data_IF_200427378817
#
_entry.id   IF_200427378817
#
_cell.length_a   1.000
_cell.length_b   1.000
_cell.length_c   1.000
_cell.angle_alpha   90.00
_cell.angle_beta   90.00
_cell.angle_gamma   90.00
#
_symmetry.space_group_name_H-M   'P 1'
#
loop_
_entity.id
_entity.type
_entity.pdbx_description
1 polymer ?
#
# COMPACT_ATOMS: atom_id res chain seq x y z
N UNK A 1 -9.30 -5.44 47.98
CA UNK A 1 -8.17 -5.76 47.60
C UNK A 1 -8.83 -5.25 46.13
N UNK A 2 -7.96 -4.25 45.12
CA UNK A 2 -7.94 -4.14 44.12
C UNK A 2 -6.97 -4.99 43.45
N UNK A 3 -6.95 -5.86 42.37
CA UNK A 3 -6.22 -6.55 41.58
C UNK A 3 -5.69 -5.86 40.34
N UNK A 4 -4.80 -5.11 40.03
CA UNK A 4 -4.18 -4.86 38.93
C UNK A 4 -4.00 -6.16 37.57
N UNK A 5 -4.51 -5.81 36.52
CA UNK A 5 -5.05 -6.52 35.79
C UNK A 5 -3.91 -5.49 34.16
N UNK A 6 -2.86 -6.25 33.52
CA UNK A 6 -2.45 -6.46 32.55
C UNK A 6 -2.20 -7.18 31.36
N UNK A 7 -2.82 -7.11 30.49
CA UNK A 7 -1.94 -7.82 28.82
C UNK A 7 -1.51 -7.50 27.96
N UNK A 8 -1.10 -7.75 26.98
CA UNK A 8 -0.52 -6.88 25.82
C UNK A 8 -0.60 -8.15 24.88
N UNK A 9 -1.24 -7.72 23.56
CA UNK A 9 -1.51 -8.69 22.02
C UNK A 9 -0.15 -7.98 21.40
N UNK A 10 0.78 -8.99 21.30
CA UNK A 10 1.63 -9.09 20.57
C UNK A 10 1.29 -9.40 19.06
N UNK A 11 0.81 -10.15 18.80
CA UNK A 11 -0.38 -10.69 17.59
C UNK A 11 -0.30 -9.58 16.64
N UNK A 12 -0.43 -8.69 17.15
CA UNK A 12 -1.56 -7.41 16.14
C UNK A 12 -0.33 -7.42 14.78
N UNK A 13 0.69 -6.98 14.73
CA UNK A 13 1.22 -7.16 13.87
C UNK A 13 1.06 -8.12 12.31
N UNK A 14 0.06 -8.98 12.47
CA UNK A 14 -0.20 -9.54 11.39
C UNK A 14 -1.37 -9.63 11.18
N UNK A 15 -2.22 -8.26 12.02
CA UNK A 15 -3.60 -8.33 11.62
C UNK A 15 -3.89 -6.59 11.07
N UNK A 16 -5.38 -6.34 10.69
CA UNK A 16 -6.14 -5.32 9.58
C UNK A 16 -7.04 -5.24 10.08
N UNK A 17 -7.68 -4.27 10.78
CA UNK A 17 -9.33 -3.88 10.87
C UNK A 17 -9.57 -4.01 11.98
N UNK A 18 -10.83 -3.52 12.54
CA UNK A 18 -10.89 -3.66 13.94
C UNK A 18 -11.07 -5.24 14.58
N UNK A 19 -10.61 -4.67 15.72
CA UNK A 19 -9.99 -5.83 16.68
C UNK A 19 -11.00 -5.60 18.00
N UNK A 20 -11.65 -6.73 18.26
CA UNK A 20 -12.72 -6.29 20.08
C UNK A 20 -12.19 -7.16 20.92
N UNK A 21 -12.02 -6.48 22.52
CA UNK A 21 -11.31 -7.33 23.15
C UNK A 21 -12.72 -7.09 24.18
N UNK A 22 -12.58 -8.01 25.48
CA UNK A 22 -13.64 -8.05 26.32
C UNK A 22 -12.59 -8.84 27.72
N UNK A 23 -12.78 -8.43 29.07
CA UNK A 23 -11.95 -9.51 29.59
C UNK A 23 -13.36 -10.55 30.37
N UNK A 24 -12.95 -11.45 30.64
CA UNK A 24 -13.68 -12.68 31.40
C UNK A 24 -13.20 -13.22 32.64
N UNK A 25 -13.57 -12.47 33.64
CA UNK A 25 -13.36 -12.53 34.95
C UNK A 25 -14.72 -13.76 35.52
N UNK A 26 -13.31 -14.58 36.51
CA UNK A 26 -13.91 -15.73 37.18
C UNK A 26 -13.99 -15.68 38.38
N UNK A 27 -15.21 -15.89 39.49
CA UNK A 27 -15.13 -15.43 40.78
C UNK A 27 -14.43 -17.03 41.11
N UNK A 28 -14.51 -17.43 42.36
CA UNK A 28 -13.75 -18.57 43.33
C UNK A 28 -14.52 -19.95 43.36
N UNK A 29 -16.11 -19.58 42.83
CA UNK A 29 -17.24 -20.46 42.36
C UNK A 29 -17.10 -20.66 41.41
N UNK A 30 -16.36 -20.31 40.56
CA UNK A 30 -16.52 -20.55 38.86
C UNK A 30 -17.79 -19.58 38.23
N UNK A 31 -18.12 -18.71 39.03
CA UNK A 31 -18.92 -17.88 38.12
C UNK A 31 -18.47 -16.91 37.18
N UNK A 32 -18.70 -16.41 36.32
CA UNK A 32 -18.35 -15.44 35.26
C UNK A 32 -18.77 -14.55 35.00
N UNK A 33 -18.35 -13.11 34.72
CA UNK A 33 -18.95 -11.61 34.45
C UNK A 33 -17.61 -11.45 32.73
N UNK A 34 -18.49 -11.04 32.02
CA UNK A 34 -18.24 -9.99 31.10
C UNK A 34 -17.76 -8.98 31.26
N UNK A 35 -16.46 -8.24 30.53
CA UNK A 35 -16.24 -6.74 30.93
C UNK A 35 -17.49 -6.18 29.70
N UNK A 36 -17.40 -5.01 29.22
CA UNK A 36 -17.76 -4.10 28.18
C UNK A 36 -16.49 -4.63 27.12
N UNK A 37 -17.37 -4.40 25.88
CA UNK A 37 -16.56 -4.81 24.79
C UNK A 37 -15.58 -3.70 24.37
N UNK A 38 -14.81 -3.30 23.85
CA UNK A 38 -13.95 -2.08 23.33
C UNK A 38 -13.17 -2.74 22.11
N UNK A 39 -13.28 -1.54 21.33
CA UNK A 39 -12.58 -2.14 20.06
C UNK A 39 -11.47 -1.16 19.63
N UNK A 40 -10.74 -2.30 18.99
CA UNK A 40 -9.13 -0.82 18.77
C UNK A 40 -8.89 -1.31 17.23
N UNK A 41 -9.09 -0.50 16.54
CA UNK A 41 -8.53 -0.05 15.21
C UNK A 41 -6.87 -0.75 14.90
N UNK A 42 -6.53 -1.11 13.93
CA UNK A 42 -5.58 -1.79 14.23
C UNK A 42 -5.29 -1.38 12.19
N UNK A 43 -4.45 -0.26 12.45
CA UNK A 43 -4.03 0.05 10.86
C UNK A 43 -2.40 -0.94 11.04
N UNK A 44 -2.95 -1.98 9.70
CA UNK A 44 -1.29 -2.49 9.83
C UNK A 44 -0.05 -2.11 9.42
N UNK A 45 0.84 -1.80 10.51
CA UNK A 45 2.25 -0.95 10.16
C UNK A 45 2.80 -1.69 9.72
N UNK A 46 2.81 -3.71 9.58
CA UNK A 46 3.53 -4.32 9.00
C UNK A 46 3.55 -4.46 7.36
N UNK A 47 4.80 -3.47 6.80
CA UNK A 47 4.66 -3.73 5.93
C UNK A 47 4.02 -1.40 5.28
N UNK A 48 4.97 -0.66 6.11
CA UNK A 48 5.07 0.84 4.93
C UNK A 48 6.26 0.21 4.11
N UNK A 49 5.78 -0.80 3.02
CA UNK A 49 6.07 -0.80 1.95
C UNK A 49 5.60 0.50 0.85
N UNK A 50 6.90 0.82 0.83
CA UNK A 50 6.59 2.13 -0.01
C UNK A 50 5.68 2.53 -0.93
N UNK A 51 4.40 2.85 -1.13
CA UNK A 51 3.30 2.41 -1.75
C UNK A 51 3.63 3.39 -2.84
N UNK A 52 3.72 3.22 -4.39
CA UNK A 52 3.67 4.06 -5.27
C UNK A 52 2.03 4.09 -5.52
N UNK A 53 2.31 5.72 -5.99
CA UNK A 53 0.93 6.13 -6.77
C UNK A 53 1.32 6.79 -8.04
N UNK A 54 0.35 6.97 -8.62
CA UNK A 54 0.78 7.47 -9.92
C UNK A 54 -0.18 9.00 -10.01
N UNK A 55 0.10 9.95 -10.73
CA UNK A 55 -0.99 10.75 -10.65
C UNK A 55 -0.48 12.45 -11.74
N UNK A 56 -1.27 12.55 -12.58
CA UNK A 56 -2.86 12.67 -12.14
C UNK A 56 -3.17 11.48 -12.87
N UNK A 57 -4.26 11.00 -12.74
CA UNK A 57 -5.86 9.69 -12.57
C UNK A 57 -6.73 9.70 -12.58
N UNK A 58 -7.21 10.78 -13.73
CA UNK A 58 -7.12 10.16 -15.53
C UNK A 58 -5.88 11.40 -15.44
N UNK A 59 -5.48 11.05 -16.67
CA UNK A 59 -4.07 11.63 -17.39
C UNK A 59 -4.53 11.29 -18.82
N UNK A 60 -3.59 12.59 -19.77
CA UNK A 60 -3.04 12.72 -20.82
C UNK A 60 -1.58 12.38 -20.83
N UNK A 61 -0.88 12.20 -19.99
CA UNK A 61 0.70 12.19 -19.84
C UNK A 61 1.15 13.45 -19.90
N UNK A 62 0.43 14.45 -19.74
CA UNK A 62 1.21 15.95 -19.00
C UNK A 62 1.34 16.15 -17.69
N UNK A 63 2.33 16.54 -16.86
CA UNK A 63 2.45 16.80 -15.77
C UNK A 63 2.63 15.49 -14.86
N UNK A 64 2.40 13.77 -15.92
CA UNK A 64 2.26 12.90 -15.17
C UNK A 64 4.16 12.41 -14.08
N UNK A 65 3.33 11.94 -13.20
CA UNK A 65 4.35 11.45 -12.15
C UNK A 65 4.02 10.46 -11.62
N UNK A 66 5.03 9.49 -11.25
CA UNK A 66 5.12 8.38 -10.15
C UNK A 66 6.03 9.02 -9.03
N UNK A 67 5.77 8.29 -7.84
CA UNK A 67 6.25 8.78 -6.56
C UNK A 67 5.83 7.96 -5.54
N UNK A 68 6.31 8.03 -4.53
CA UNK A 68 5.31 7.36 -3.24
C UNK A 68 4.76 7.96 -2.53
N UNK A 69 3.80 7.30 -1.70
CA UNK A 69 2.80 8.14 -1.33
C UNK A 69 2.87 8.89 0.10
N UNK A 70 4.53 7.95 0.90
CA UNK A 70 4.97 8.80 1.88
C UNK A 70 6.57 9.05 1.61
N UNK A 71 7.49 10.12 2.21
CA UNK A 71 8.94 9.82 1.97
C UNK A 71 9.46 8.24 2.31
N UNK A 72 10.35 7.85 0.91
CA UNK A 72 10.74 6.30 0.98
C UNK A 72 11.76 6.57 0.43
N UNK A 73 13.24 5.63 0.56
CA UNK A 73 14.14 5.26 0.37
C UNK A 73 14.02 5.29 -1.51
N UNK A 74 14.66 5.78 -2.59
CA UNK A 74 14.46 6.03 -3.86
C UNK A 74 15.87 4.65 -3.80
N UNK A 75 14.66 3.18 -4.62
CA UNK A 75 15.73 2.04 -4.91
C UNK A 75 16.73 2.21 -6.10
N UNK A 76 17.79 2.03 -6.02
CA UNK A 76 18.95 1.84 -6.55
C UNK A 76 18.59 1.76 -8.60
N UNK A 77 17.94 0.85 -8.84
CA UNK A 77 17.27 0.71 -9.76
C UNK A 77 16.01 0.03 -9.83
N UNK A 78 15.36 0.92 -10.80
CA UNK A 78 13.87 0.82 -11.56
C UNK A 78 13.69 0.34 -12.63
N UNK A 79 12.63 -0.99 -12.63
CA UNK A 79 12.41 -1.83 -14.23
C UNK A 79 11.03 -1.51 -13.72
N UNK A 80 10.81 -0.40 -15.14
CA UNK A 80 8.93 -0.57 -15.11
C UNK A 80 8.55 -1.44 -16.66
N UNK A 81 7.31 -1.99 -16.53
CA UNK A 81 6.62 -2.75 -17.59
C UNK A 81 5.46 -1.67 -17.75
N UNK A 82 5.45 -1.00 -19.14
CA UNK A 82 4.03 -0.16 -19.90
C UNK A 82 3.46 -1.38 -20.24
N UNK A 83 2.05 -1.43 -19.76
CA UNK A 83 0.95 -2.74 -20.86
C UNK A 83 -0.31 -1.94 -21.14
N UNK A 84 -0.53 -1.89 -21.93
CA UNK A 84 -1.33 -1.07 -22.91
C UNK A 84 -2.35 -2.05 -24.45
N UNK A 85 -3.30 -1.99 -24.64
CA UNK A 85 -3.97 -2.45 -25.74
C UNK A 85 -2.76 -2.59 -26.84
N UNK A 86 -2.21 -1.49 -26.95
CA UNK A 86 -0.95 -1.64 -28.03
C UNK A 86 0.31 -2.28 -27.58
N UNK A 87 0.60 -3.44 -26.91
CA UNK A 87 1.19 -4.14 -26.44
C UNK A 87 2.14 -3.49 -25.28
N UNK A 88 3.20 -3.58 -25.04
CA UNK A 88 4.00 -3.96 -23.57
C UNK A 88 5.55 -3.47 -23.85
N UNK A 89 5.71 -2.63 -23.45
CA UNK A 89 7.28 -2.12 -23.01
C UNK A 89 7.91 -2.16 -22.02
N UNK A 90 9.42 -2.91 -21.89
CA UNK A 90 9.77 -2.47 -20.96
C UNK A 90 10.92 -1.16 -20.68
N UNK A 91 10.51 -0.56 -19.26
CA UNK A 91 11.41 0.83 -19.03
C UNK A 91 12.69 0.78 -17.90
N UNK A 92 14.10 1.22 -18.29
CA UNK A 92 14.48 1.44 -16.84
C UNK A 92 14.78 2.24 -16.92
N UNK A 93 15.19 2.38 -15.17
CA UNK A 93 15.31 3.90 -14.76
C UNK A 93 16.17 4.26 -13.87
N UNK A 94 16.81 4.72 -13.32
CA UNK A 94 17.99 5.54 -12.43
C UNK A 94 17.08 5.90 -11.72
N UNK A 95 15.86 6.51 -11.80
CA UNK A 95 15.05 7.53 -10.64
C UNK A 95 13.79 7.19 -10.55
N UNK A 96 13.04 7.61 -10.19
CA UNK A 96 11.03 8.01 -10.04
C UNK A 96 10.85 9.17 -11.00
N UNK A 97 11.69 9.98 -11.07
CA UNK A 97 11.53 10.77 -11.82
C UNK A 97 11.66 10.68 -13.16
N UNK A 98 13.00 10.21 -13.59
CA UNK A 98 13.34 9.66 -15.49
C UNK A 98 12.03 8.63 -15.38
N UNK A 99 12.08 7.67 -14.72
CA UNK A 99 10.51 6.81 -15.15
C UNK A 99 9.38 7.73 -15.31
N UNK A 100 8.93 8.66 -14.68
CA UNK A 100 7.79 9.34 -14.83
C UNK A 100 7.85 10.10 -16.39
N UNK A 101 9.13 10.35 -16.59
CA UNK A 101 8.81 11.06 -17.49
C UNK A 101 8.76 10.22 -19.00
N UNK A 102 9.40 8.64 -19.07
CA UNK A 102 9.42 7.70 -19.66
C UNK A 102 7.98 6.94 -20.02
N UNK A 103 7.40 6.83 -19.21
CA UNK A 103 6.18 6.50 -18.43
C UNK A 103 5.13 7.59 -19.25
N UNK A 104 5.34 8.61 -19.43
CA UNK A 104 4.52 9.75 -19.51
C UNK A 104 4.39 9.78 -21.41
N UNK A 105 5.22 9.48 -21.63
CA UNK A 105 5.46 9.58 -23.17
C UNK A 105 4.77 8.21 -23.81
N UNK A 106 5.27 7.09 -23.12
CA UNK A 106 3.92 5.64 -23.86
C UNK A 106 2.65 6.50 -23.15
N UNK A 107 2.10 6.74 -22.25
CA UNK A 107 0.90 7.37 -22.02
C UNK A 107 0.64 8.01 -23.51
N UNK A 108 1.27 9.45 -23.97
CA UNK A 108 0.76 10.23 -24.52
C UNK A 108 0.37 9.19 -26.10
N UNK A 109 1.42 8.19 -26.52
CA UNK A 109 1.46 7.10 -27.36
C UNK A 109 0.14 6.45 -27.66
N UNK A 110 0.23 5.94 -26.11
CA UNK A 110 -0.89 4.60 -26.84
C UNK A 110 -2.50 4.98 -26.47
N UNK A 111 -3.59 4.05 -27.22
CA UNK A 111 -4.29 4.45 -27.23
C UNK A 111 -5.30 4.97 -25.89
N UNK A 112 -6.54 5.63 -25.70
CA UNK A 112 -7.15 6.10 -25.46
C UNK A 112 -8.48 5.21 -24.34
N UNK A 113 -7.89 4.98 -22.63
CA UNK A 113 -8.32 3.86 -21.66
C UNK A 113 -7.03 2.88 -21.18
N UNK A 114 -7.34 2.20 -20.71
CA UNK A 114 -6.40 1.67 -19.15
C UNK A 114 -5.27 1.33 -19.86
N UNK A 115 -4.59 1.48 -18.59
CA UNK A 115 -2.88 1.25 -18.80
C UNK A 115 -2.58 0.46 -17.42
N UNK A 116 -1.91 -0.43 -17.54
CA UNK A 116 -0.50 -1.01 -16.40
C UNK A 116 0.58 -0.64 -16.63
N UNK A 117 1.15 -0.16 -15.43
CA UNK A 117 2.53 0.01 -15.18
C UNK A 117 2.87 -0.78 -13.80
N UNK A 118 3.79 -1.55 -14.09
CA UNK A 118 4.41 -2.84 -12.77
C UNK A 118 6.02 -2.10 -12.87
N UNK A 119 5.94 -1.51 -11.68
CA UNK A 119 7.25 -1.05 -11.10
C UNK A 119 7.88 -1.89 -10.35
N UNK A 120 8.92 -3.13 -10.55
CA UNK A 120 10.22 -3.06 -9.69
C UNK A 120 11.02 -2.95 -9.51
N UNK A 121 10.79 -2.89 -7.75
CA UNK A 121 12.25 -2.73 -7.27
C UNK A 121 13.58 -3.21 -6.85
N UNK A 122 14.13 -3.16 -6.15
CA UNK A 122 14.94 -4.03 -5.12
C UNK A 122 14.42 -5.17 -4.42
N UNK A 123 13.39 -4.49 -3.63
CA UNK A 123 12.55 -4.84 -2.69
C UNK A 123 11.07 -5.91 -3.03
N UNK A 124 10.16 -4.90 -4.26
CA UNK A 124 9.08 -5.18 -4.30
C UNK A 124 8.79 -4.99 -5.87
N UNK A 125 7.79 -5.23 -6.47
CA UNK A 125 6.57 -5.06 -7.26
C UNK A 125 5.74 -4.24 -6.82
N UNK A 126 5.66 -3.31 -7.66
CA UNK A 126 3.95 -2.45 -7.19
C UNK A 126 3.03 -2.54 -9.19
N UNK A 127 2.16 -2.22 -8.61
CA UNK A 127 1.47 -2.35 -9.86
C UNK A 127 0.21 -1.04 -9.81
N UNK A 128 0.43 -0.34 -11.04
CA UNK A 128 -0.45 1.35 -11.16
C UNK A 128 -1.28 1.19 -12.33
N UNK A 129 -2.54 1.37 -11.81
CA UNK A 129 -3.75 1.32 -12.67
C UNK A 129 -3.92 2.37 -13.56
N UNK A 130 -3.54 3.17 -14.61
CA UNK A 130 -3.44 4.43 -15.00
C UNK A 130 -4.80 5.09 -15.82
N UNK A 131 -5.20 6.04 -16.27
CA UNK A 131 -6.53 6.18 -17.12
C UNK A 131 -6.39 6.71 -17.91
N UNK A 132 -5.99 6.78 -19.25
CA UNK A 132 -5.40 7.39 -20.48
C UNK A 132 -7.24 8.28 -21.22
N UNK A 133 -7.19 9.53 -20.75
CA UNK A 133 -8.58 10.19 -21.27
C UNK A 133 -7.99 10.92 -22.68
#
# INVERSE_FOLDING_TARGET
MASSYHFSDTGLSAMKGMVYYRIKQVDYDGKYVYSDVVGAQVDNASATAAKLIAFPNPTNGEKFQIRFEQPSAVPATITATFKSWGGSKVLKAESLEVLSLMVAEEIRMAPKGICLIEVATDSQVHHLKVMRH
#
